data_IF_841874319078
#
_entry.id   IF_841874319078
#
_cell.length_a   1.000
_cell.length_b   1.000
_cell.length_c   1.000
_cell.angle_alpha   90.00
_cell.angle_beta   90.00
_cell.angle_gamma   90.00
#
_symmetry.space_group_name_H-M   'P 1'
#
loop_
_entity.id
_entity.type
_entity.pdbx_description
1 polymer ?
#
# COMPACT_ATOMS: atom_id res chain seq x y z
N UNK A 1 -13.49 -33.38 -9.87
CA UNK A 1 -12.76 -32.44 -10.61
C UNK A 1 -13.92 -31.64 -10.78
N UNK A 2 -14.08 -30.21 -10.37
CA UNK A 2 -14.75 -29.24 -10.51
C UNK A 2 -15.56 -29.13 -11.86
N UNK A 3 -16.49 -29.62 -12.08
CA UNK A 3 -17.80 -28.59 -13.58
C UNK A 3 -17.54 -27.52 -13.69
N UNK A 4 -17.15 -27.04 -14.28
CA UNK A 4 -17.14 -25.24 -14.76
C UNK A 4 -17.65 -25.05 -15.33
N UNK A 5 -19.15 -24.95 -15.65
CA UNK A 5 -20.31 -24.96 -16.24
C UNK A 5 -20.51 -23.57 -17.21
N UNK A 6 -19.52 -22.78 -16.88
CA UNK A 6 -19.25 -21.11 -17.13
C UNK A 6 -18.44 -21.73 -18.27
N UNK A 7 -17.54 -22.63 -18.46
CA UNK A 7 -16.47 -22.69 -19.81
C UNK A 7 -17.72 -22.84 -21.03
N UNK A 8 -18.36 -23.25 -20.47
CA UNK A 8 -18.95 -23.68 -22.23
C UNK A 8 -19.78 -22.68 -23.10
N UNK A 9 -19.45 -21.72 -21.86
CA UNK A 9 -20.29 -20.36 -22.69
C UNK A 9 -19.17 -19.51 -22.96
N UNK A 10 -18.05 -19.68 -23.27
CA UNK A 10 -16.45 -18.79 -23.65
C UNK A 10 -16.92 -18.90 -25.40
N UNK A 11 -16.79 -17.41 -25.88
CA UNK A 11 -16.32 -17.79 -27.25
C UNK A 11 -15.15 -18.03 -27.79
N UNK A 12 -15.77 -19.05 -29.16
CA UNK A 12 -14.56 -19.58 -29.84
C UNK A 12 -13.39 -18.88 -29.80
N UNK A 13 -12.64 -19.54 -29.37
CA UNK A 13 -11.10 -18.91 -29.54
C UNK A 13 -10.23 -18.61 -27.91
N UNK A 14 -11.43 -17.67 -27.13
CA UNK A 14 -11.25 -17.66 -25.77
C UNK A 14 -10.66 -18.64 -25.23
N UNK A 15 -9.03 -18.55 -24.54
CA UNK A 15 -8.66 -19.61 -23.59
C UNK A 15 -9.24 -19.76 -22.15
N UNK A 16 -9.89 -20.77 -21.12
CA UNK A 16 -10.42 -21.20 -20.22
C UNK A 16 -9.00 -20.52 -19.75
N UNK A 17 -8.06 -21.01 -19.54
CA UNK A 17 -7.15 -20.23 -18.52
C UNK A 17 -5.40 -19.01 -19.44
N UNK A 18 -5.00 -18.80 -19.10
CA UNK A 18 -4.29 -18.31 -19.53
C UNK A 18 -2.60 -18.60 -18.85
N UNK A 19 -1.62 -18.61 -19.32
CA UNK A 19 -0.15 -18.95 -18.84
C UNK A 19 -0.11 -17.24 -17.65
N UNK A 20 -0.02 -17.64 -17.17
CA UNK A 20 0.02 -16.80 -15.79
C UNK A 20 1.83 -16.80 -15.53
N UNK A 21 2.86 -15.66 -15.62
CA UNK A 21 4.41 -15.82 -15.71
C UNK A 21 4.68 -16.61 -13.93
N UNK A 22 5.18 -17.09 -14.11
CA UNK A 22 5.86 -17.67 -12.59
C UNK A 22 6.65 -16.71 -12.01
N UNK A 23 5.99 -15.72 -11.61
CA UNK A 23 7.02 -14.23 -10.52
C UNK A 23 6.39 -13.37 -9.62
N UNK A 24 6.32 -13.88 -8.77
CA UNK A 24 6.02 -13.14 -7.61
C UNK A 24 5.62 -11.47 -8.16
N UNK A 25 4.15 -11.05 -7.75
CA UNK A 25 3.75 -9.34 -8.10
C UNK A 25 4.46 -8.30 -8.11
N UNK A 26 5.44 -8.25 -7.20
CA UNK A 26 6.57 -7.26 -7.32
C UNK A 26 7.36 -7.38 -8.29
N UNK A 27 7.21 -8.27 -8.88
CA UNK A 27 8.32 -8.44 -9.77
C UNK A 27 7.68 -7.34 -11.36
N UNK A 28 6.71 -7.25 -11.81
CA UNK A 28 6.16 -6.30 -13.00
C UNK A 28 6.49 -5.24 -12.23
N UNK A 29 6.60 -4.32 -11.38
CA UNK A 29 7.06 -3.11 -10.99
C UNK A 29 8.42 -3.24 -11.08
N UNK A 30 8.77 -4.30 -10.47
CA UNK A 30 10.72 -4.20 -11.00
C UNK A 30 11.02 -4.26 -12.53
N UNK A 31 10.67 -4.99 -13.17
CA UNK A 31 10.56 -4.95 -14.61
C UNK A 31 10.30 -4.08 -15.46
N UNK A 32 9.31 -2.78 -15.41
CA UNK A 32 8.73 -1.74 -15.70
C UNK A 32 9.93 -1.55 -15.51
N UNK A 33 10.56 -0.86 -14.23
CA UNK A 33 11.50 0.15 -13.33
C UNK A 33 12.47 -0.16 -14.73
N UNK A 34 12.91 -1.38 -14.83
CA UNK A 34 14.35 -1.82 -15.94
C UNK A 34 13.91 -1.37 -16.87
N UNK A 35 12.91 -1.66 -17.45
CA UNK A 35 12.68 -1.38 -18.85
C UNK A 35 12.34 0.05 -19.26
N UNK A 36 11.13 0.43 -18.76
CA UNK A 36 10.77 1.88 -18.85
C UNK A 36 11.14 2.68 -17.69
N UNK A 37 12.35 2.83 -17.33
CA UNK A 37 12.79 4.00 -15.56
C UNK A 37 12.10 5.27 -15.96
N UNK A 38 12.28 5.79 -16.87
CA UNK A 38 12.12 7.40 -16.76
C UNK A 38 10.21 7.54 -17.43
N UNK A 39 9.00 6.35 -17.53
CA UNK A 39 8.14 6.70 -18.44
C UNK A 39 7.12 6.93 -16.23
N UNK A 40 6.26 7.44 -16.69
CA UNK A 40 5.12 7.58 -15.78
C UNK A 40 4.82 6.26 -15.23
N UNK A 41 4.79 6.01 -14.15
CA UNK A 41 4.20 5.12 -13.27
C UNK A 41 3.21 5.22 -12.89
N UNK A 42 2.94 6.78 -11.99
CA UNK A 42 1.41 7.29 -11.99
C UNK A 42 1.50 8.71 -12.05
N UNK A 43 0.49 9.34 -12.06
CA UNK A 43 0.03 10.57 -12.67
C UNK A 43 -1.25 11.23 -11.80
N UNK A 44 -0.77 11.91 -10.70
CA UNK A 44 -1.51 12.57 -9.34
C UNK A 44 -1.76 13.79 -9.25
N UNK A 45 -2.97 15.01 -9.70
CA UNK A 45 -2.73 15.81 -9.65
C UNK A 45 -2.24 16.89 -10.32
N UNK A 46 -1.31 16.14 -11.59
CA UNK A 46 -0.05 17.29 -12.19
C UNK A 46 1.48 16.56 -11.63
N UNK A 47 1.22 16.29 -10.65
CA UNK A 47 2.32 15.35 -10.33
C UNK A 47 2.57 14.00 -10.97
N UNK A 48 3.62 13.76 -11.27
CA UNK A 48 4.10 12.62 -12.21
C UNK A 48 5.20 11.68 -11.17
N UNK A 49 5.21 10.69 -10.79
CA UNK A 49 6.33 9.43 -10.13
C UNK A 49 6.32 8.44 -11.22
N UNK A 50 7.72 8.45 -11.72
CA UNK A 50 7.98 7.57 -12.82
C UNK A 50 8.39 6.15 -12.03
N UNK A 51 8.47 5.03 -13.18
CA UNK A 51 8.42 3.68 -12.75
C UNK A 51 9.29 3.89 -11.89
N UNK A 52 10.65 4.21 -12.09
CA UNK A 52 12.23 4.19 -11.16
C UNK A 52 12.07 5.00 -9.92
N UNK A 53 11.31 6.40 -9.58
CA UNK A 53 11.08 6.70 -8.49
C UNK A 53 9.74 5.55 -7.62
N UNK A 54 9.18 5.44 -8.25
CA UNK A 54 8.16 3.91 -7.80
C UNK A 54 8.90 2.64 -7.13
N UNK A 55 9.98 1.95 -8.08
CA UNK A 55 10.31 1.01 -7.47
C UNK A 55 11.04 1.49 -6.22
N UNK A 56 11.97 2.46 -6.69
CA UNK A 56 12.88 3.12 -5.14
C UNK A 56 12.04 3.34 -3.93
N UNK A 57 10.94 4.09 -3.97
CA UNK A 57 10.31 4.16 -2.74
C UNK A 57 9.21 3.16 -2.55
N UNK A 58 9.10 1.68 -2.97
CA UNK A 58 8.78 0.58 -2.73
C UNK A 58 9.84 -0.28 -2.16
N UNK A 59 11.13 0.10 -2.07
CA UNK A 59 12.50 -0.39 -1.48
C UNK A 59 12.57 -0.06 -0.55
N UNK A 60 12.50 1.43 -0.14
CA UNK A 60 12.35 2.29 1.04
C UNK A 60 11.44 1.99 1.99
N UNK A 61 10.23 1.84 1.37
CA UNK A 61 9.12 0.99 2.41
C UNK A 61 9.31 -0.67 2.62
N UNK A 62 9.68 -1.03 1.73
CA UNK A 62 10.06 -2.88 1.81
C UNK A 62 10.93 -2.85 3.18
N UNK A 63 12.23 -2.07 3.28
CA UNK A 63 12.99 -1.96 4.25
C UNK A 63 12.83 -1.33 5.53
N UNK A 64 11.83 -0.60 5.64
CA UNK A 64 11.65 0.28 6.48
C UNK A 64 10.15 -1.11 7.23
N UNK A 65 9.50 -1.78 6.99
CA UNK A 65 8.49 -2.82 7.11
C UNK A 65 9.46 -3.91 8.02
N UNK A 66 10.52 -4.34 7.24
CA UNK A 66 11.47 -5.22 7.80
C UNK A 66 12.05 -4.67 8.89
N UNK A 67 12.68 -3.58 8.98
CA UNK A 67 13.18 -3.45 10.17
C UNK A 67 12.00 -3.08 11.54
N UNK A 68 11.20 -2.87 10.68
CA UNK A 68 9.30 -2.79 11.83
C UNK A 68 9.39 -4.10 12.47
N UNK A 69 10.28 -5.20 11.99
CA UNK A 69 9.69 -6.83 12.49
C UNK A 69 8.88 -7.40 11.39
N UNK A 70 7.94 -6.62 10.28
CA UNK A 70 6.93 -7.49 9.40
C UNK A 70 8.07 -8.42 8.36
N UNK A 71 7.38 -9.79 8.75
CA UNK A 71 8.17 -11.30 7.98
C UNK A 71 7.34 -11.67 6.99
N UNK A 72 7.96 -12.34 6.56
CA UNK A 72 7.07 -12.85 5.07
C UNK A 72 5.72 -13.44 5.65
N UNK A 73 4.67 -13.36 4.61
CA UNK A 73 3.24 -13.93 5.60
C UNK A 73 2.38 -13.00 6.40
N UNK A 74 3.21 -11.77 7.15
CA UNK A 74 2.41 -10.76 7.75
C UNK A 74 1.47 -10.30 7.29
N UNK A 75 0.10 -10.00 7.57
CA UNK A 75 -0.96 -9.24 7.15
C UNK A 75 -0.62 -7.94 7.60
N UNK A 76 -0.05 -6.90 6.65
CA UNK A 76 -0.38 -5.54 6.46
C UNK A 76 -1.07 -4.40 5.73
N UNK A 77 -1.85 -3.57 6.94
CA UNK A 77 -3.31 -3.28 6.31
C UNK A 77 -3.10 -1.72 5.14
N UNK A 78 -3.76 -1.23 4.29
CA UNK A 78 -4.02 0.10 3.73
C UNK A 78 -5.48 0.37 3.91
N UNK A 79 -5.20 1.44 4.83
CA UNK A 79 -6.91 2.07 4.37
C UNK A 79 -6.24 3.73 4.03
N UNK A 80 -6.65 3.97 2.68
CA UNK A 80 -6.26 4.91 2.08
C UNK A 80 -6.81 5.06 0.74
N UNK A 81 -7.23 6.35 0.24
CA UNK A 81 -7.93 6.43 -1.27
C UNK A 81 -6.77 5.62 -1.96
N UNK A 82 -7.05 6.08 -3.61
CA UNK A 82 -6.05 5.87 -4.76
C UNK A 82 -5.42 7.08 -4.66
N UNK A 83 -4.19 7.02 -4.14
CA UNK A 83 -2.81 7.95 -4.42
C UNK A 83 -1.62 7.00 -4.55
N UNK A 84 -0.69 7.61 -4.98
CA UNK A 84 0.97 7.27 -5.49
C UNK A 84 1.54 6.66 -4.39
N UNK A 85 1.40 7.35 -2.70
CA UNK A 85 1.33 6.70 -1.20
C UNK A 85 0.90 4.95 -1.36
N UNK A 86 -0.46 4.74 -1.60
CA UNK A 86 -1.03 3.81 -2.19
C UNK A 86 -0.51 2.88 -2.69
N UNK A 87 0.57 2.58 -3.47
CA UNK A 87 0.98 1.92 -4.61
C UNK A 87 2.72 1.59 -4.28
N UNK A 88 3.06 2.46 -3.53
CA UNK A 88 4.23 2.81 -2.77
C UNK A 88 4.47 2.07 -1.72
N UNK A 89 3.26 1.61 -0.51
CA UNK A 89 3.22 0.96 0.30
C UNK A 89 2.72 -0.04 -0.27
N UNK A 90 1.77 -0.56 -1.23
CA UNK A 90 1.78 -1.82 -2.01
C UNK A 90 2.74 -2.78 -2.34
N UNK A 91 3.21 -1.97 -3.08
CA UNK A 91 4.15 -2.88 -3.59
C UNK A 91 5.72 -2.97 -2.49
N UNK A 92 5.53 -1.93 -1.18
CA UNK A 92 6.54 -1.97 -0.59
C UNK A 92 6.26 -3.15 0.34
N UNK A 93 5.29 -3.89 0.91
CA UNK A 93 4.46 -4.63 1.60
C UNK A 93 4.80 -5.91 0.66
N UNK A 94 4.63 -5.95 -0.33
CA UNK A 94 4.90 -7.22 -1.27
C UNK A 94 6.57 -7.44 -1.40
N UNK A 95 7.03 -6.74 -1.28
CA UNK A 95 8.66 -6.69 -1.21
C UNK A 95 9.15 -6.87 0.10
N UNK A 96 8.49 -6.33 1.24
CA UNK A 96 8.67 -7.41 2.51
C UNK A 96 8.38 -8.74 2.59
N UNK A 97 7.74 -8.98 1.93
CA UNK A 97 7.54 -10.32 2.00
C UNK A 97 6.24 -10.31 2.62
N UNK A 98 5.46 -9.84 2.95
CA UNK A 98 3.97 -9.31 3.34
C UNK A 98 2.97 -9.43 2.52
N UNK A 99 1.67 -9.86 3.21
CA UNK A 99 0.47 -9.71 2.59
C UNK A 99 -0.36 -8.38 2.82
N UNK A 100 -0.83 -8.17 1.20
CA UNK A 100 -1.99 -6.78 1.45
C UNK A 100 -2.83 -7.16 1.64
N UNK A 101 -3.27 -6.01 2.73
CA UNK A 101 -4.99 -5.87 2.95
C UNK A 101 -5.65 -4.88 2.90
N UNK A 102 -6.00 -4.37 1.65
CA UNK A 102 -6.13 -3.20 1.60
C UNK A 102 -7.93 -2.91 2.11
N UNK A 103 -8.01 -1.95 3.04
CA UNK A 103 -9.44 -1.33 3.52
C UNK A 103 -10.33 -0.70 2.53
N UNK A 104 -11.36 -0.25 2.37
CA UNK A 104 -12.24 0.82 2.10
C UNK A 104 -11.86 2.49 3.34
N UNK A 105 -11.15 2.99 3.19
CA UNK A 105 -11.37 4.19 4.09
C UNK A 105 -12.46 4.81 4.11
N UNK A 106 -13.52 5.34 3.57
CA UNK A 106 -14.56 5.31 3.66
C UNK A 106 -15.95 4.53 4.78
N UNK A 107 -15.39 3.23 4.97
CA UNK A 107 -15.92 1.95 5.91
C UNK A 107 -15.86 2.93 7.16
N UNK A 108 -17.19 2.76 8.07
CA UNK A 108 -17.14 3.11 9.89
C UNK A 108 -16.35 2.19 10.48
N UNK A 109 -16.01 2.59 11.99
CA UNK A 109 -14.83 1.87 12.64
C UNK A 109 -15.40 0.12 12.68
N UNK A 110 -16.33 -0.25 12.84
CA UNK A 110 -17.07 -1.64 13.14
C UNK A 110 -16.84 -2.48 11.85
N UNK A 111 -17.37 -1.85 10.25
CA UNK A 111 -16.40 -2.64 9.43
C UNK A 111 -15.27 -2.87 8.98
N UNK A 112 -14.65 -1.66 9.66
CA UNK A 112 -12.71 -2.01 9.28
C UNK A 112 -12.39 -3.12 10.52
N UNK A 113 -12.83 -3.26 11.71
CA UNK A 113 -12.69 -4.22 12.24
C UNK A 113 -12.60 -5.64 11.95
N UNK A 114 -13.24 -5.79 11.06
CA UNK A 114 -13.60 -7.17 10.95
C UNK A 114 -12.43 -7.99 9.60
N UNK A 115 -12.16 -6.64 8.67
CA UNK A 115 -10.80 -7.31 8.18
C UNK A 115 -9.25 -7.26 8.77
N UNK A 116 -9.11 -6.29 9.87
CA UNK A 116 -8.19 -6.11 11.19
C UNK A 116 -7.73 -7.34 11.96
N UNK A 117 -9.31 -7.71 12.38
CA UNK A 117 -9.25 -8.70 13.18
C UNK A 117 -9.03 -9.74 12.44
N UNK A 118 -9.96 -10.30 11.44
CA UNK A 118 -9.97 -12.24 10.35
C UNK A 118 -8.33 -11.62 10.32
N UNK A 119 -7.65 -11.17 9.44
CA UNK A 119 -6.50 -11.11 9.30
C UNK A 119 -5.41 -10.85 10.12
N UNK A 120 -5.84 -10.35 11.47
CA UNK A 120 -4.78 -9.97 12.30
C UNK A 120 -3.49 -8.95 11.70
N UNK A 121 -3.99 -7.60 11.46
CA UNK A 121 -3.71 -6.67 11.07
C UNK A 121 -3.16 -5.80 12.43
N UNK A 122 -1.22 -5.98 12.15
CA UNK A 122 -0.70 -4.75 13.60
C UNK A 122 -0.11 -4.14 12.79
N UNK A 123 0.32 -3.52 11.97
CA UNK A 123 0.46 -2.63 11.08
C UNK A 123 -0.17 -2.53 9.86
N UNK A 124 -0.62 -0.76 9.82
CA UNK A 124 -1.43 -0.30 8.83
C UNK A 124 -1.38 0.60 8.42
N UNK A 125 -1.12 1.36 7.14
CA UNK A 125 -1.10 2.30 6.48
C UNK A 125 -2.45 3.68 6.40
N UNK A 126 -2.29 4.75 7.03
CA UNK A 126 -3.27 5.87 6.30
C UNK A 126 -2.89 6.68 6.20
N UNK A 127 -3.93 8.04 5.82
CA UNK A 127 -3.90 9.27 5.58
C UNK A 127 -4.05 10.07 6.76
N UNK A 128 -3.30 11.18 6.61
CA UNK A 128 -3.62 12.09 8.31
C UNK A 128 -5.48 12.00 8.69
N UNK A 129 -6.03 12.64 7.79
CA UNK A 129 -7.73 12.76 7.78
C UNK A 129 -8.49 11.28 8.47
N UNK A 130 -7.65 10.41 7.90
CA UNK A 130 -8.32 8.96 8.43
C UNK A 130 -7.61 7.94 10.10
N UNK A 131 -7.07 9.41 10.64
CA UNK A 131 -5.74 8.71 11.59
C UNK A 131 -6.65 8.49 12.63
N UNK A 132 -7.76 9.53 12.98
CA UNK A 132 -8.74 9.04 14.18
C UNK A 132 -9.56 7.96 14.13
N UNK A 133 -9.77 7.43 12.78
CA UNK A 133 -10.81 6.04 12.67
C UNK A 133 -9.65 4.75 12.65
N UNK A 134 -8.34 4.91 12.20
CA UNK A 134 -7.22 3.74 12.66
C UNK A 134 -7.18 4.05 14.31
N UNK A 135 -7.42 4.75 15.29
CA UNK A 135 -7.38 5.20 16.48
C UNK A 135 -8.34 4.30 16.98
N UNK A 136 -9.66 4.73 16.66
CA UNK A 136 -10.91 4.11 17.23
C UNK A 136 -10.73 2.33 17.17
N UNK A 137 -10.22 1.74 16.01
CA UNK A 137 -10.22 0.45 15.39
C UNK A 137 -9.08 -0.34 16.57
N UNK A 138 -8.27 0.55 16.76
CA UNK A 138 -6.84 0.23 17.67
C UNK A 138 -7.37 0.12 18.84
N UNK A 139 -8.35 0.54 19.61
CA UNK A 139 -9.02 0.48 21.01
C UNK A 139 -9.74 -0.65 21.10
N UNK A 140 -9.78 -1.38 19.67
CA UNK A 140 -10.83 -2.81 19.87
C UNK A 140 -10.18 -3.72 18.73
N UNK A 141 -8.77 -3.78 18.71
CA UNK A 141 -8.63 -4.52 17.77
C UNK A 141 -6.71 -5.26 18.12
N UNK A 142 -6.10 -5.60 17.19
CA UNK A 142 -4.76 -6.21 17.83
C UNK A 142 -3.68 -5.59 16.94
N UNK A 143 -4.35 -3.63 16.23
CA UNK A 143 -3.38 -2.99 15.42
C UNK A 143 -2.16 -2.49 16.59
N UNK A 144 -1.10 -2.50 16.09
CA UNK A 144 0.16 -1.74 16.98
C UNK A 144 0.69 -0.55 16.33
N UNK A 145 0.65 -0.52 15.03
CA UNK A 145 1.29 0.57 14.33
C UNK A 145 0.34 0.95 13.45
N UNK A 146 0.28 2.65 13.46
CA UNK A 146 -0.37 3.07 12.37
C UNK A 146 0.86 3.92 11.59
N UNK A 147 1.18 3.93 9.94
CA UNK A 147 2.02 4.63 9.41
C UNK A 147 1.12 5.52 8.81
N UNK A 148 1.71 6.87 8.72
CA UNK A 148 0.62 7.95 8.92
C UNK A 148 1.41 8.53 7.65
N UNK A 149 0.67 9.26 6.58
CA UNK A 149 1.43 9.57 5.04
C UNK A 149 0.28 11.35 5.11
N UNK A 150 0.54 11.88 4.16
CA UNK A 150 -0.12 13.35 3.47
C UNK A 150 -0.70 13.50 2.41
N UNK A 151 -1.79 13.53 2.36
CA UNK A 151 -2.07 14.34 0.86
C UNK A 151 -0.98 14.92 0.28
N UNK A 152 -0.87 16.06 0.78
CA UNK A 152 0.07 16.73 -0.02
C UNK A 152 1.89 16.63 -0.43
N UNK A 153 1.80 15.28 0.25
CA UNK A 153 3.67 14.73 0.10
C UNK A 153 3.46 14.46 -1.85
N UNK A 154 2.22 14.02 -2.15
CA UNK A 154 1.85 13.89 -3.59
C UNK A 154 1.21 14.81 -4.56
N UNK A 155 1.44 15.78 -3.70
CA UNK A 155 1.27 17.15 -4.77
C UNK A 155 2.68 17.94 -5.10
N UNK A 156 2.81 18.09 -6.67
CA UNK A 156 3.29 19.29 -7.12
C UNK A 156 4.15 20.31 -6.25
N UNK A 157 5.50 21.11 -5.69
CA UNK A 157 5.92 21.87 -5.03
C UNK A 157 5.09 22.92 -4.85
N UNK A 158 4.52 23.43 -6.22
CA UNK A 158 4.12 24.94 -5.92
C UNK A 158 2.74 24.72 -4.73
N UNK A 159 1.46 23.77 -5.35
CA UNK A 159 0.16 23.17 -5.08
C UNK A 159 0.05 22.78 -3.77
N UNK A 160 1.66 22.00 -3.52
CA UNK A 160 1.99 21.56 -1.88
C UNK A 160 2.17 22.37 -1.09
N UNK A 161 2.27 23.60 -1.49
CA UNK A 161 2.30 25.12 -0.42
C UNK A 161 1.21 25.97 0.02
N UNK A 162 0.75 25.75 -1.42
CA UNK A 162 -1.05 26.05 -1.55
C UNK A 162 -2.13 25.24 -1.04
N UNK A 163 -1.57 24.19 -0.82
CA UNK A 163 -2.57 23.30 0.29
C UNK A 163 -2.21 23.52 1.71
N UNK A 164 -0.89 23.83 2.04
CA UNK A 164 -0.79 23.96 3.24
C UNK A 164 -1.53 25.44 4.09
N UNK A 165 -1.76 26.29 3.05
CA UNK A 165 -1.78 27.58 3.68
C UNK A 165 -3.25 27.74 3.38
N UNK A 166 -3.79 27.11 2.63
CA UNK A 166 -5.33 27.37 2.65
C UNK A 166 -6.68 25.61 2.74
N UNK A 167 -5.89 25.04 3.13
CA UNK A 167 -7.17 23.97 2.71
C UNK A 167 -6.84 23.11 3.89
N UNK A 168 -5.48 22.43 4.07
CA UNK A 168 -5.12 21.44 4.96
C UNK A 168 -6.12 21.52 6.60
N UNK A 169 -6.25 22.45 7.00
CA UNK A 169 -7.03 22.70 8.35
C UNK A 169 -8.27 22.35 8.05
N UNK A 170 -9.27 23.02 6.81
CA UNK A 170 -10.44 22.71 6.06
C UNK A 170 -10.85 21.42 5.94
N UNK A 171 -9.98 20.21 5.57
CA UNK A 171 -9.98 19.08 5.05
C UNK A 171 -9.44 18.21 6.05
N UNK A 172 -9.52 18.20 7.50
CA UNK A 172 -8.81 17.41 8.48
C UNK A 172 -7.57 16.52 8.17
N UNK A 173 -6.34 17.18 7.47
CA UNK A 173 -5.31 16.84 6.76
C UNK A 173 -4.09 17.10 8.32
N UNK A 174 -4.28 18.15 8.74
CA UNK A 174 -3.27 18.65 9.83
C UNK A 174 -3.75 18.10 10.93
N UNK A 175 -2.60 17.24 11.61
CA UNK A 175 -2.02 16.47 12.43
C UNK A 175 -0.48 16.87 13.01
N UNK A 176 -0.74 17.55 14.20
CA UNK A 176 0.27 18.30 15.01
C UNK A 176 1.69 17.29 15.29
N UNK A 177 1.00 16.42 16.37
CA UNK A 177 2.07 14.95 16.40
C UNK A 177 0.98 13.91 16.29
N UNK A 178 2.14 12.48 15.66
CA UNK A 178 1.47 11.07 16.08
C UNK A 178 1.64 10.55 17.72
N UNK A 179 1.04 9.48 17.97
CA UNK A 179 1.35 8.72 18.77
C UNK A 179 2.16 8.65 18.66
N UNK A 180 3.82 8.42 19.81
CA UNK A 180 4.62 7.91 19.97
C UNK A 180 4.96 6.53 19.13
N UNK A 181 3.81 5.79 19.58
CA UNK A 181 3.79 4.49 18.55
C UNK A 181 3.39 4.18 17.01
N UNK A 182 3.18 5.49 16.88
CA UNK A 182 2.96 5.54 14.64
C UNK A 182 3.90 6.30 14.38
N UNK A 183 4.24 6.34 13.18
CA UNK A 183 5.39 7.22 12.26
C UNK A 183 4.82 7.37 11.03
N UNK A 184 5.23 8.43 10.68
CA UNK A 184 5.31 9.24 9.26
C UNK A 184 5.91 8.43 7.96
N UNK A 185 4.73 8.18 7.05
CA UNK A 185 5.88 7.31 5.80
C UNK A 185 6.77 8.09 5.34
N UNK A 186 7.01 9.36 5.52
CA UNK A 186 7.77 10.35 4.41
C UNK A 186 9.22 10.46 5.22
N UNK A 187 9.39 9.85 6.95
CA UNK A 187 10.30 9.61 7.48
C UNK A 187 10.68 8.19 7.30
N UNK A 188 10.27 7.79 7.29
CA UNK A 188 10.56 6.48 6.51
C UNK A 188 11.19 5.92 5.40
N UNK A 189 10.27 6.97 4.43
CA UNK A 189 11.03 7.15 3.26
C UNK A 189 12.17 8.03 2.72
N UNK A 190 12.81 8.81 3.84
CA UNK A 190 13.82 9.39 4.16
C UNK A 190 14.97 8.35 4.59
N UNK A 191 14.51 8.05 5.80
CA UNK A 191 15.23 6.85 6.49
C UNK A 191 16.13 6.00 5.32
N UNK A 192 15.19 5.54 4.79
CA UNK A 192 16.01 4.41 3.97
C UNK A 192 15.75 4.63 2.31
N UNK A 193 16.15 5.98 2.20
CA UNK A 193 16.06 6.56 0.79
C UNK A 193 17.58 5.36 0.25
N UNK A 194 17.78 4.91 -1.17
CA UNK A 194 18.44 4.66 -2.13
C UNK A 194 18.23 3.15 -1.12
N UNK A 195 17.90 2.62 -0.22
CA UNK A 195 17.69 0.85 0.46
C UNK A 195 17.44 0.27 -0.80
N UNK A 196 18.31 -0.79 -1.10
CA UNK A 196 17.67 -2.09 -1.74
C UNK A 196 16.76 -2.43 -1.79
N UNK A 197 16.05 -3.43 -2.22
CA UNK A 197 14.89 -4.27 -2.04
C UNK A 197 15.82 -5.16 -0.87
N UNK A 198 14.81 -5.41 0.04
CA UNK A 198 15.20 -7.22 1.10
C UNK A 198 15.24 -7.98 0.59
N UNK A 199 16.68 -8.90 0.70
CA UNK A 199 16.87 -10.18 -0.10
C UNK A 199 15.52 -10.95 0.99
N UNK A 200 14.44 -11.39 0.55
CA UNK A 200 13.62 -12.39 1.49
C UNK A 200 13.15 -13.22 0.23
N UNK A 201 12.64 -14.61 0.41
CA UNK A 201 12.53 -15.73 -0.48
C UNK A 201 11.33 -15.48 -0.67
N UNK A 202 10.24 -14.75 -1.93
CA UNK A 202 9.07 -14.75 -2.17
C UNK A 202 8.96 -15.33 -3.61
N UNK A 203 8.38 -16.71 -3.28
CA UNK A 203 7.42 -17.52 -4.25
C UNK A 203 6.26 -16.73 -5.25
N UNK A 204 5.96 -17.09 -6.83
CA UNK A 204 4.79 -16.64 -7.33
C UNK A 204 3.77 -17.32 -6.79
N UNK A 205 3.54 -18.48 -5.86
CA UNK A 205 2.55 -18.74 -5.40
C UNK A 205 2.09 -18.66 -3.73
N UNK A 206 3.34 -17.55 -3.36
CA UNK A 206 2.74 -17.08 -1.90
C UNK A 206 1.94 -16.20 -2.06
N UNK A 207 1.24 -15.80 -0.85
CA UNK A 207 0.12 -15.25 -1.01
C UNK A 207 0.57 -13.66 -1.06
N UNK A 208 -0.24 -12.66 -1.87
CA UNK A 208 -0.04 -11.13 -2.24
C UNK A 208 -0.57 -10.49 -1.51
N UNK A 209 -1.94 -11.18 -1.48
CA UNK A 209 -3.55 -9.77 -1.11
C UNK A 209 -4.35 -11.19 -0.45
N UNK A 210 -5.03 -10.58 0.60
CA UNK A 210 -6.52 -10.58 1.14
C UNK A 210 -7.82 -9.47 0.23
N UNK A 211 -8.31 -9.87 -0.11
CA UNK A 211 -9.40 -9.03 -0.53
C UNK A 211 -10.62 -9.13 -0.19
N UNK A 212 -11.04 -8.32 1.05
CA UNK A 212 -12.35 -8.71 1.26
C UNK A 212 -13.60 -7.73 0.68
N UNK A 213 -14.53 -8.99 0.36
CA UNK A 213 -15.26 -8.46 -0.15
C UNK A 213 -16.88 -8.24 0.95
N UNK A 214 -17.23 -6.77 0.95
CA UNK A 214 -18.92 -6.85 2.04
C UNK A 214 -19.95 -7.76 1.44
#
# INVERSE_FOLDING_TARGET
MSNKPWLAHYDKGVPQTIDYPKAPLFHFLEEAARKYPDHACTIFKGAVISYREMDEQSNAMAAALVEMGVKKGDRVGIFMPNLPQFVAAFFGILKAGGVVVAVNPTYPVEEVLTPVNDAGIEVMFTLTRFYNTLKEVRKKSGLKKIIVSNLKEALPPVTRVLYTLLREQKGGDRLHELESSDVWMQDLLKKHAGAPKPNIDIQPDDTALFQYSG
#
